data_IF_913620323578
#
_entry.id   IF_913620323578
#
_cell.length_a   1.000
_cell.length_b   1.000
_cell.length_c   1.000
_cell.angle_alpha   90.00
_cell.angle_beta   90.00
_cell.angle_gamma   90.00
#
_symmetry.space_group_name_H-M   'P 1'
#
loop_
_entity.id
_entity.type
_entity.pdbx_description
1 polymer ?
#
# COMPACT_ATOMS: atom_id res chain seq x y z
N UNK A 1 5.34 7.43 34.78
CA UNK A 1 5.51 6.60 33.73
C UNK A 1 7.48 6.91 33.57
N UNK A 2 7.55 5.60 33.53
CA UNK A 2 9.26 6.05 33.23
C UNK A 2 9.36 4.99 32.16
N UNK A 3 9.52 5.90 30.78
CA UNK A 3 9.56 5.37 29.58
C UNK A 3 10.82 4.79 28.88
N UNK A 4 11.72 4.98 30.01
CA UNK A 4 12.77 4.23 29.89
C UNK A 4 13.28 2.90 30.22
N UNK A 5 12.33 2.72 31.60
CA UNK A 5 12.45 1.78 31.73
C UNK A 5 11.24 0.69 31.28
N UNK A 6 10.29 1.04 30.76
CA UNK A 6 9.46 0.58 30.00
C UNK A 6 10.34 -0.14 28.62
N UNK A 7 10.93 0.69 27.65
CA UNK A 7 11.54 0.58 26.86
C UNK A 7 12.22 -0.42 26.46
N UNK A 8 13.34 -0.37 27.75
CA UNK A 8 14.56 -1.22 28.20
C UNK A 8 14.12 -2.71 28.53
N UNK A 9 13.00 -2.99 29.22
CA UNK A 9 11.65 -4.14 29.51
C UNK A 9 11.53 -4.50 28.52
N UNK A 10 10.46 -4.13 27.33
CA UNK A 10 10.22 -4.50 26.20
C UNK A 10 11.32 -5.26 25.48
N UNK A 11 12.09 -4.47 25.09
CA UNK A 11 12.83 -4.42 24.28
C UNK A 11 13.76 -5.98 25.09
N UNK A 12 14.38 -5.92 25.92
CA UNK A 12 14.86 -7.57 26.86
C UNK A 12 13.49 -8.74 26.21
N UNK A 13 12.43 -7.75 26.77
CA UNK A 13 11.38 -9.29 26.51
C UNK A 13 11.23 -9.73 25.10
N UNK A 14 11.29 -8.99 24.17
CA UNK A 14 11.30 -9.25 22.71
C UNK A 14 12.29 -9.80 22.24
N UNK A 15 13.77 -9.39 22.54
CA UNK A 15 14.82 -10.35 22.43
C UNK A 15 14.67 -11.77 22.90
N UNK A 16 14.59 -11.75 24.03
CA UNK A 16 13.88 -13.81 24.73
C UNK A 16 13.19 -14.19 23.78
N UNK A 17 11.88 -13.65 23.47
CA UNK A 17 11.16 -14.77 22.60
C UNK A 17 11.82 -14.78 20.96
N UNK A 18 12.79 -13.69 20.60
CA UNK A 18 13.15 -13.94 19.18
C UNK A 18 14.01 -15.31 19.60
N UNK A 19 14.67 -15.51 20.82
CA UNK A 19 15.23 -16.69 20.84
C UNK A 19 14.70 -17.62 20.85
N UNK A 20 13.53 -17.60 21.69
CA UNK A 20 12.24 -19.03 21.80
C UNK A 20 12.07 -19.21 20.67
N UNK A 21 11.83 -18.14 19.32
CA UNK A 21 11.44 -18.40 17.61
C UNK A 21 12.57 -19.09 16.88
N UNK A 22 13.50 -19.19 17.23
CA UNK A 22 14.80 -19.58 16.40
C UNK A 22 14.66 -21.19 17.31
N UNK A 23 14.81 -21.45 18.61
CA UNK A 23 14.42 -22.49 19.30
C UNK A 23 13.51 -23.66 19.26
N UNK A 24 12.06 -22.95 18.80
CA UNK A 24 10.75 -23.39 18.89
C UNK A 24 10.86 -24.71 17.99
N UNK A 25 10.27 -25.68 18.20
CA UNK A 25 10.60 -27.14 17.03
C UNK A 25 8.84 -27.06 16.43
N UNK A 26 7.86 -26.59 16.91
CA UNK A 26 7.00 -26.51 16.32
C UNK A 26 6.39 -25.48 15.84
N UNK A 27 5.40 -25.57 14.61
CA UNK A 27 4.73 -24.30 13.56
C UNK A 27 4.06 -23.49 14.58
N UNK A 28 3.38 -24.09 15.51
CA UNK A 28 2.72 -23.13 16.13
C UNK A 28 3.23 -22.22 17.45
N UNK A 29 4.55 -22.95 18.35
CA UNK A 29 5.39 -21.85 18.67
C UNK A 29 6.11 -21.26 18.24
N UNK A 30 6.53 -21.22 17.18
CA UNK A 30 7.06 -20.60 16.46
C UNK A 30 6.11 -19.36 16.34
N UNK A 31 5.05 -19.80 15.51
CA UNK A 31 3.99 -18.10 15.71
C UNK A 31 3.89 -17.43 16.58
N UNK A 32 3.36 -18.19 17.87
CA UNK A 32 3.48 -17.77 18.50
C UNK A 32 4.28 -16.64 19.20
N UNK A 33 5.69 -17.33 19.61
CA UNK A 33 6.94 -16.81 20.09
C UNK A 33 7.12 -15.13 18.85
N UNK A 34 7.05 -15.95 17.67
CA UNK A 34 7.28 -14.79 16.86
C UNK A 34 6.33 -13.05 16.88
N UNK A 35 4.99 -13.43 17.50
CA UNK A 35 4.06 -12.40 17.68
C UNK A 35 4.02 -11.79 19.08
N UNK A 36 4.88 -12.56 20.02
CA UNK A 36 4.94 -11.80 21.13
C UNK A 36 6.41 -11.08 21.17
N UNK A 37 7.84 -11.51 20.75
CA UNK A 37 8.68 -10.83 19.98
C UNK A 37 8.19 -9.41 19.38
N UNK A 38 7.57 -9.15 18.50
CA UNK A 38 6.91 -8.20 17.20
C UNK A 38 6.21 -6.63 18.22
N UNK A 39 5.36 -7.94 19.39
CA UNK A 39 4.21 -6.83 20.11
C UNK A 39 5.21 -6.20 21.23
N UNK A 40 6.20 -7.19 21.63
CA UNK A 40 7.38 -6.25 22.61
C UNK A 40 8.41 -5.49 21.84
N UNK A 41 9.09 -5.41 20.80
CA UNK A 41 9.64 -4.55 20.34
C UNK A 41 8.81 -3.56 19.70
N UNK A 42 7.62 -3.74 19.08
CA UNK A 42 6.61 -1.92 18.77
C UNK A 42 6.52 -1.72 20.24
N UNK A 43 6.01 -1.83 21.48
CA UNK A 43 6.10 -1.64 22.10
C UNK A 43 7.62 -0.64 22.89
N UNK A 44 8.09 -1.74 22.40
CA UNK A 44 9.60 -0.47 23.11
C UNK A 44 9.68 0.54 22.51
N UNK A 45 9.85 0.23 20.82
CA UNK A 45 9.71 1.80 19.36
C UNK A 45 8.90 2.93 19.99
N UNK A 46 7.81 2.14 20.62
CA UNK A 46 6.89 3.15 21.49
C UNK A 46 7.03 3.99 22.64
N UNK A 47 8.07 3.41 23.12
CA UNK A 47 8.44 3.80 24.83
C UNK A 47 9.33 4.58 24.08
N UNK A 48 10.70 4.52 23.54
CA UNK A 48 11.49 5.50 22.99
C UNK A 48 11.42 6.41 21.80
N UNK A 49 10.60 6.61 21.01
CA UNK A 49 9.32 7.71 20.66
C UNK A 49 8.74 8.46 21.48
N UNK A 50 8.38 8.29 22.70
CA UNK A 50 7.60 9.02 23.29
C UNK A 50 6.17 9.63 23.15
N UNK A 51 5.41 9.86 23.90
CA UNK A 51 4.06 10.66 23.81
C UNK A 51 3.62 11.61 22.92
N UNK A 52 5.04 12.55 22.80
CA UNK A 52 4.86 13.51 22.03
C UNK A 52 4.99 13.03 20.66
N UNK A 53 6.02 12.47 20.05
CA UNK A 53 6.05 12.03 18.95
C UNK A 53 5.00 11.07 18.35
N UNK A 54 4.52 9.82 19.24
CA UNK A 54 3.01 9.11 18.84
C UNK A 54 2.47 9.79 18.93
N UNK A 55 1.96 11.04 19.26
CA UNK A 55 1.15 11.98 19.43
C UNK A 55 1.02 13.01 18.03
N UNK A 56 2.08 13.29 17.59
CA UNK A 56 2.17 14.37 16.67
C UNK A 56 2.01 12.71 14.80
N UNK A 57 2.72 11.68 15.42
CA UNK A 57 2.72 10.69 14.08
C UNK A 57 0.99 10.46 13.94
N UNK A 58 -0.03 10.28 14.94
CA UNK A 58 -1.23 9.86 15.17
C UNK A 58 -2.42 10.69 14.25
N UNK A 59 -1.88 12.38 14.88
CA UNK A 59 -2.59 13.05 14.40
C UNK A 59 -4.40 13.23 15.13
N UNK A 60 -4.67 14.49 15.31
CA UNK A 60 -5.84 14.51 15.59
C UNK A 60 -6.89 13.68 14.77
N UNK A 61 -7.91 12.99 15.99
CA UNK A 61 -9.10 12.31 15.71
C UNK A 61 -9.74 13.22 14.93
N UNK A 62 -10.70 12.71 13.91
CA UNK A 62 -11.94 13.48 13.36
C UNK A 62 -13.06 13.33 13.74
N UNK A 63 -13.55 14.36 13.74
CA UNK A 63 -15.29 14.28 14.44
C UNK A 63 -15.59 12.97 13.96
N UNK A 64 -16.21 12.49 14.79
CA UNK A 64 -17.52 11.41 14.81
C UNK A 64 -18.56 11.26 14.02
N UNK A 65 -18.81 12.81 13.01
CA UNK A 65 -19.87 13.13 11.64
C UNK A 65 -19.13 12.83 10.68
N UNK A 66 -17.84 12.35 10.73
CA UNK A 66 -17.05 12.35 9.07
C UNK A 66 -16.19 11.22 9.26
N UNK A 67 -17.72 10.46 8.74
CA UNK A 67 -16.98 8.94 8.16
C UNK A 67 -16.23 8.93 7.24
N UNK A 68 -15.61 9.94 6.33
CA UNK A 68 -14.49 9.77 5.29
C UNK A 68 -13.18 10.04 5.76
N UNK A 69 -13.35 11.53 7.21
CA UNK A 69 -12.43 11.61 7.36
C UNK A 69 -11.64 10.47 8.11
N UNK A 70 -12.66 10.01 8.61
CA UNK A 70 -11.98 8.77 10.12
C UNK A 70 -11.50 7.57 9.05
N UNK A 71 -11.77 7.18 8.26
CA UNK A 71 -11.73 5.91 7.60
C UNK A 71 -9.67 6.34 7.14
N UNK A 72 -9.97 7.96 6.71
CA UNK A 72 -8.31 8.02 5.90
C UNK A 72 -7.62 7.94 7.08
N UNK A 73 -7.97 9.06 8.58
CA UNK A 73 -6.95 8.67 10.05
C UNK A 73 -7.31 7.49 9.84
N UNK A 74 -7.90 6.53 9.95
CA UNK A 74 -7.80 4.76 10.25
C UNK A 74 -7.03 4.25 9.36
N UNK A 75 -6.81 4.91 7.88
CA UNK A 75 -6.00 4.05 7.34
C UNK A 75 -4.65 4.43 7.71
N UNK A 76 -4.22 5.73 7.82
CA UNK A 76 -3.09 6.39 7.76
C UNK A 76 -2.43 6.01 9.44
N UNK A 77 -3.08 5.60 10.30
CA UNK A 77 -2.63 4.80 11.75
C UNK A 77 -2.22 3.73 11.47
N UNK A 78 -2.97 2.45 10.20
CA UNK A 78 -2.68 1.32 9.72
C UNK A 78 -1.55 1.02 9.37
N UNK A 79 -1.22 1.98 8.23
CA UNK A 79 -0.46 2.12 6.94
C UNK A 79 1.30 2.48 8.16
N UNK A 80 0.99 3.18 9.58
CA UNK A 80 2.22 3.80 10.14
C UNK A 80 2.67 2.19 10.86
N UNK A 81 1.65 1.28 10.99
CA UNK A 81 2.42 -0.02 11.99
C UNK A 81 2.50 -1.06 10.53
N UNK A 82 2.52 -0.83 9.36
CA UNK A 82 2.58 -1.87 8.44
C UNK A 82 4.18 -1.90 8.20
N UNK A 83 4.68 -3.57 8.15
CA UNK A 83 5.51 -3.50 7.35
C UNK A 83 6.11 -3.46 6.27
N UNK A 84 7.38 -3.05 5.71
CA UNK A 84 7.94 -2.69 5.01
C UNK A 84 7.87 -3.80 3.44
N UNK A 85 7.50 -3.10 2.26
CA UNK A 85 7.09 -4.31 1.28
C UNK A 85 8.44 -5.36 1.32
N UNK A 86 10.04 -4.95 1.47
CA UNK A 86 10.80 -5.48 1.51
C UNK A 86 11.34 -6.55 2.62
N UNK A 87 10.25 -6.59 3.85
CA UNK A 87 10.37 -7.33 5.15
C UNK A 87 9.40 -8.36 4.64
N UNK A 88 8.45 -7.89 4.44
CA UNK A 88 6.82 -8.91 4.30
C UNK A 88 6.16 -8.99 2.74
N UNK A 89 6.26 -9.79 2.41
CA UNK A 89 5.39 -10.33 1.10
C UNK A 89 4.06 -9.74 1.24
N UNK A 90 3.77 -8.30 0.42
CA UNK A 90 2.68 -8.03 0.08
C UNK A 90 1.10 -8.56 -0.07
N UNK A 91 0.46 -9.07 0.46
CA UNK A 91 -0.28 -9.98 0.02
C UNK A 91 -2.08 -8.74 0.20
N UNK A 92 -2.75 -9.34 0.29
CA UNK A 92 -4.15 -9.24 -0.17
C UNK A 92 -4.73 -8.90 1.79
N UNK A 93 -4.00 -9.27 2.08
CA UNK A 93 -4.39 -9.42 3.60
C UNK A 93 -3.21 -8.82 4.90
N UNK A 94 -2.12 -8.24 4.13
CA UNK A 94 -1.53 -6.92 4.72
C UNK A 94 -1.91 -5.95 5.15
N UNK A 95 -1.32 -5.33 5.91
CA UNK A 95 -1.89 -4.18 6.67
C UNK A 95 -1.82 -2.54 5.46
N UNK A 96 -0.66 -2.57 4.53
CA UNK A 96 -1.12 -2.06 3.50
C UNK A 96 -2.41 -1.95 2.54
N UNK A 97 -2.81 -3.16 2.36
CA UNK A 97 -3.79 -3.99 1.26
C UNK A 97 -5.02 -3.13 2.03
N UNK A 98 -5.00 -3.61 3.79
CA UNK A 98 -6.22 -2.93 4.45
C UNK A 98 -6.20 -1.60 4.53
N UNK A 99 -5.27 -0.73 4.88
CA UNK A 99 -5.17 0.65 4.78
C UNK A 99 -5.32 1.48 3.20
N UNK A 100 -4.94 0.69 2.29
CA UNK A 100 -5.59 0.73 0.90
C UNK A 100 -7.05 1.06 0.44
N UNK A 101 -7.55 -0.70 0.76
CA UNK A 101 -9.18 -0.83 1.46
C UNK A 101 -9.68 0.10 1.93
N UNK A 102 -9.51 0.84 3.14
CA UNK A 102 -9.73 1.83 3.72
C UNK A 102 -10.58 2.91 3.23
N UNK A 103 -9.15 3.98 2.50
CA UNK A 103 -9.10 5.00 1.75
C UNK A 103 -10.36 4.57 0.30
N UNK A 104 -10.33 3.77 -0.11
CA UNK A 104 -11.11 3.10 -1.16
C UNK A 104 -12.75 3.47 -0.58
N UNK A 105 -12.75 3.07 0.42
CA UNK A 105 -14.30 2.80 1.21
C UNK A 105 -14.50 4.39 1.74
N UNK A 106 -13.94 5.33 1.84
CA UNK A 106 -13.72 6.85 2.23
C UNK A 106 -13.99 7.33 0.91
N UNK A 107 -14.02 6.56 -0.41
CA UNK A 107 -13.90 7.47 -1.69
C UNK A 107 -15.60 6.52 -2.36
N UNK A 108 -16.32 5.88 -1.59
CA UNK A 108 -17.39 5.24 -1.71
C UNK A 108 -17.06 3.47 -2.75
N UNK A 109 -16.28 3.42 -2.53
CA UNK A 109 -16.07 1.62 -2.96
C UNK A 109 -16.37 0.77 -1.96
N UNK A 110 -16.94 -0.52 -2.27
CA UNK A 110 -17.29 -1.48 -1.13
C UNK A 110 -16.37 -2.38 -0.60
N UNK A 111 -16.12 -2.58 0.35
CA UNK A 111 -14.93 -3.85 1.46
C UNK A 111 -14.83 -4.49 0.63
N UNK A 112 -13.75 -5.70 0.47
CA UNK A 112 -13.18 -6.64 -0.12
C UNK A 112 -12.46 -7.50 0.70
N UNK A 113 -11.85 -6.85 1.57
CA UNK A 113 -11.22 -7.49 3.36
C UNK A 113 -12.10 -7.93 3.97
N UNK A 114 -12.49 -6.46 4.71
CA UNK A 114 -13.72 -6.49 5.79
C UNK A 114 -15.00 -7.11 5.33
N UNK A 115 -15.62 -7.16 4.13
CA UNK A 115 -16.57 -8.22 4.05
C UNK A 115 -16.73 -9.17 3.67
N UNK A 116 -17.74 -10.06 4.15
CA UNK A 116 -17.79 -11.82 3.51
C UNK A 116 -18.05 -11.37 2.28
N UNK A 117 -17.71 -12.44 1.82
CA UNK A 117 -17.65 -12.54 0.09
C UNK A 117 -19.01 -12.46 -0.14
N UNK A 118 -19.14 -11.61 -1.33
CA UNK A 118 -19.90 -10.82 -1.71
C UNK A 118 -20.95 -12.14 -2.07
N UNK A 119 -22.53 -12.48 -2.29
CA UNK A 119 -23.40 -13.17 -2.74
C UNK A 119 -23.60 -12.82 -4.11
N UNK A 120 -23.71 -13.84 -4.97
CA UNK A 120 -23.88 -13.86 -6.55
C UNK A 120 -24.20 -12.61 -7.14
N UNK A 121 -23.18 -12.39 -8.08
CA UNK A 121 -24.08 -11.32 -9.58
C UNK A 121 -23.82 -10.07 -9.33
N UNK A 122 -23.80 -9.39 -8.24
CA UNK A 122 -23.90 -8.20 -7.92
C UNK A 122 -22.20 -7.64 -8.88
N UNK A 123 -22.30 -6.51 -9.64
CA UNK A 123 -20.72 -5.96 -9.62
C UNK A 123 -20.15 -5.32 -8.57
N UNK A 124 -19.26 -5.58 -8.17
CA UNK A 124 -18.30 -5.46 -6.95
C UNK A 124 -18.12 -3.56 -7.46
N UNK A 125 -18.51 -2.87 -6.53
CA UNK A 125 -17.86 -1.22 -6.63
C UNK A 125 -16.57 -1.15 -6.24
N UNK A 126 -15.86 -0.88 -7.81
CA UNK A 126 -14.12 -0.94 -7.04
C UNK A 126 -13.58 0.51 -8.00
N UNK A 127 -14.48 1.29 -8.19
CA UNK A 127 -14.00 2.44 -9.03
C UNK A 127 -12.86 2.67 -8.54
N UNK A 128 -12.69 3.14 -7.35
CA UNK A 128 -11.76 4.14 -7.16
C UNK A 128 -10.84 2.73 -6.74
N UNK A 129 -10.70 1.99 -6.73
CA UNK A 129 -9.13 1.04 -6.66
C UNK A 129 -8.78 0.48 -8.03
N UNK A 130 -9.80 0.56 -9.45
CA UNK A 130 -9.27 0.50 -10.75
C UNK A 130 -8.50 1.88 -11.26
N UNK A 131 -9.18 3.07 -10.30
CA UNK A 131 -8.45 4.34 -10.63
C UNK A 131 -7.06 4.47 -10.28
N UNK A 132 -6.73 4.22 -9.19
CA UNK A 132 -5.46 3.66 -8.27
C UNK A 132 -4.61 3.10 -9.65
N UNK A 133 -4.87 2.06 -9.84
CA UNK A 133 -4.19 1.00 -10.81
C UNK A 133 -4.17 1.81 -12.33
N UNK A 134 -4.86 2.40 -13.13
CA UNK A 134 -4.96 3.53 -13.74
C UNK A 134 -3.94 4.41 -13.29
N UNK A 135 -3.78 5.51 -12.48
CA UNK A 135 -3.11 6.33 -12.31
C UNK A 135 -1.81 5.63 -12.39
N UNK A 136 -1.50 4.30 -11.65
CA UNK A 136 -0.26 3.91 -11.56
C UNK A 136 0.50 3.37 -13.05
N UNK A 137 -0.77 3.32 -13.68
CA UNK A 137 0.32 2.66 -15.46
C UNK A 137 0.52 3.91 -16.11
N UNK A 138 -0.53 5.55 -15.73
CA UNK A 138 0.47 6.84 -16.43
C UNK A 138 1.46 6.88 -15.75
N UNK A 139 1.50 7.00 -14.31
CA UNK A 139 2.91 7.52 -13.71
C UNK A 139 4.17 6.51 -14.34
N UNK A 140 3.79 5.20 -14.66
CA UNK A 140 4.60 4.58 -15.39
C UNK A 140 5.41 5.12 -16.51
N UNK A 141 4.15 5.99 -17.21
CA UNK A 141 4.69 6.23 -18.57
C UNK A 141 5.45 7.41 -18.31
N UNK A 142 4.90 8.14 -17.26
CA UNK A 142 5.78 9.32 -17.05
C UNK A 142 7.01 8.84 -16.25
N UNK A 143 7.33 8.30 -15.24
CA UNK A 143 8.68 7.70 -15.00
C UNK A 143 9.84 7.24 -16.28
N UNK A 144 8.77 6.69 -17.17
CA UNK A 144 9.71 5.83 -18.21
C UNK A 144 10.54 7.13 -19.29
N UNK A 145 9.03 7.83 -19.40
CA UNK A 145 9.54 9.26 -19.99
C UNK A 145 10.80 10.04 -19.39
N UNK A 146 10.53 10.21 -18.16
CA UNK A 146 11.25 10.70 -17.51
C UNK A 146 13.14 9.91 -17.18
N UNK A 147 12.98 8.69 -17.35
CA UNK A 147 13.83 7.71 -17.98
C UNK A 147 14.65 7.89 -19.37
N UNK A 148 14.30 8.84 -20.53
CA UNK A 148 14.94 9.00 -21.61
C UNK A 148 14.02 7.88 -22.39
N UNK A 149 13.20 7.08 -21.95
CA UNK A 149 12.96 5.66 -23.16
C UNK A 149 11.82 6.79 -24.30
N UNK A 150 12.13 6.16 -25.41
CA UNK A 150 11.29 6.45 -26.36
C UNK A 150 9.93 6.42 -26.28
N UNK A 151 8.99 7.04 -27.05
CA UNK A 151 7.20 6.90 -26.69
C UNK A 151 6.92 5.46 -26.83
N UNK A 152 7.71 4.85 -28.06
CA UNK A 152 7.38 3.73 -28.41
C UNK A 152 7.55 2.41 -27.59
N UNK A 153 8.83 2.59 -27.14
CA UNK A 153 9.08 1.84 -25.77
C UNK A 153 8.40 1.29 -24.62
N UNK A 154 8.09 2.74 -24.68
CA UNK A 154 7.20 3.28 -22.59
C UNK A 154 5.85 2.57 -23.40
N UNK A 155 5.46 3.22 -24.12
CA UNK A 155 4.15 2.72 -24.31
C UNK A 155 3.87 1.49 -24.14
N UNK A 156 5.08 0.38 -25.23
CA UNK A 156 4.71 -0.78 -25.52
C UNK A 156 4.74 -1.74 -24.12
N UNK A 157 5.89 -1.14 -23.31
CA UNK A 157 5.94 -2.08 -22.19
C UNK A 157 4.66 -1.46 -21.14
N UNK A 158 4.27 -0.22 -20.69
CA UNK A 158 3.01 -0.29 -20.33
C UNK A 158 1.82 -1.17 -20.96
N UNK A 159 1.57 -0.88 -21.97
CA UNK A 159 0.55 -1.76 -22.87
C UNK A 159 0.89 -2.95 -22.40
N UNK A 160 1.82 -3.39 -22.47
CA UNK A 160 2.24 -5.49 -22.59
C UNK A 160 1.83 -5.73 -21.02
N UNK A 161 2.64 -4.90 -19.96
CA UNK A 161 1.98 -5.06 -18.76
C UNK A 161 0.69 -5.02 -18.11
N UNK A 162 -0.28 -3.88 -18.71
CA UNK A 162 -1.51 -4.31 -18.43
C UNK A 162 -2.47 -4.81 -19.18
N UNK A 163 -1.94 -5.34 -20.58
CA UNK A 163 -2.42 -6.03 -21.13
C UNK A 163 -4.04 -5.05 -22.12
N UNK A 164 -3.51 -3.79 -22.07
CA UNK A 164 -4.66 -2.85 -22.38
C UNK A 164 -3.93 -2.37 -23.68
N UNK A 165 -4.42 -1.50 -24.94
CA UNK A 165 -3.78 -1.23 -25.84
C UNK A 165 -3.73 0.48 -25.11
N UNK A 166 -2.37 1.17 -25.68
CA UNK A 166 -1.91 2.49 -25.12
C UNK A 166 -3.31 3.40 -25.63
N UNK A 167 -3.51 3.50 -26.36
CA UNK A 167 -4.65 4.29 -26.92
C UNK A 167 -5.91 4.51 -25.33
N UNK A 168 -6.27 3.17 -25.06
CA UNK A 168 -6.77 3.07 -24.06
C UNK A 168 -6.33 3.38 -22.81
N UNK A 169 -5.48 3.24 -22.44
CA UNK A 169 -4.28 3.57 -21.28
C UNK A 169 -4.45 5.10 -21.43
N UNK A 170 -3.70 5.85 -22.56
CA UNK A 170 -4.15 7.32 -22.32
C UNK A 170 -5.09 7.48 -21.83
N UNK A 171 -6.35 7.01 -22.40
CA UNK A 171 -8.26 7.32 -22.18
C UNK A 171 -8.09 7.70 -20.75
N UNK A 172 -7.59 6.34 -20.12
CA UNK A 172 -8.11 6.25 -18.80
C UNK A 172 -7.76 7.69 -17.68
N UNK A 173 -6.57 8.85 -18.46
CA UNK A 173 -6.33 9.83 -17.56
C UNK A 173 -8.15 10.84 -17.33
N UNK A 174 -8.80 10.50 -18.10
CA UNK A 174 -10.68 11.16 -17.94
C UNK A 174 -11.00 9.98 -16.56
N UNK A 175 -11.04 8.80 -16.66
CA UNK A 175 -11.83 7.80 -15.35
C UNK A 175 -10.45 8.54 -14.32
N UNK A 176 -9.87 8.27 -14.36
CA UNK A 176 -8.88 8.58 -13.09
C UNK A 176 -9.07 10.15 -12.49
N UNK A 177 -9.40 11.62 -13.40
CA UNK A 177 -10.12 12.93 -12.90
C UNK A 177 -10.89 12.34 -11.91
N UNK A 178 -11.78 12.10 -12.71
CA UNK A 178 -13.33 11.80 -12.61
C UNK A 178 -13.43 11.13 -11.01
N UNK A 179 -12.73 10.23 -10.86
CA UNK A 179 -12.35 9.32 -9.73
C UNK A 179 -12.06 9.88 -8.30
N UNK A 180 -10.34 9.92 -8.87
CA UNK A 180 -9.50 10.73 -7.65
C UNK A 180 -9.26 12.18 -7.88
N UNK A 181 -9.92 13.26 -8.75
CA UNK A 181 -9.74 14.47 -8.74
C UNK A 181 -8.09 14.64 -9.87
N UNK A 182 -8.19 16.14 -10.11
CA UNK A 182 -7.43 16.78 -11.12
C UNK A 182 -6.21 16.96 -10.24
N UNK A 183 -6.34 16.73 -9.22
CA UNK A 183 -4.95 17.83 -8.09
C UNK A 183 -4.32 16.22 -8.23
N UNK A 184 -4.87 15.18 -7.92
CA UNK A 184 -4.37 13.69 -7.20
C UNK A 184 -3.69 13.71 -8.47
N UNK A 185 -4.74 13.30 -9.62
CA UNK A 185 -3.66 12.79 -10.61
C UNK A 185 -1.98 14.00 -11.09
N UNK A 186 -2.46 15.39 -10.89
CA UNK A 186 -1.28 16.13 -11.42
C UNK A 186 0.36 15.89 -9.71
N UNK A 187 -0.32 15.84 -8.89
CA UNK A 187 0.44 15.38 -8.04
C UNK A 187 1.45 14.46 -8.21
N UNK A 188 0.43 13.68 -8.57
CA UNK A 188 0.96 11.37 -9.07
C UNK A 188 2.30 11.91 -10.06
N UNK A 189 1.68 12.37 -11.26
CA UNK A 189 2.41 12.98 -12.07
C UNK A 189 3.75 13.07 -12.02
N UNK A 190 3.69 14.52 -11.38
CA UNK A 190 5.11 15.52 -10.94
C UNK A 190 5.43 14.43 -10.07
N UNK A 191 5.09 13.85 -9.02
CA UNK A 191 6.32 12.68 -8.31
C UNK A 191 6.95 11.71 -8.82
N UNK A 192 5.84 11.20 -10.11
CA UNK A 192 6.66 9.79 -11.03
C UNK A 192 7.82 10.47 -12.23
N UNK A 193 7.73 11.69 -12.68
CA UNK A 193 8.70 12.05 -13.23
C UNK A 193 9.82 12.82 -12.73
N UNK A 194 9.34 12.96 -11.31
CA UNK A 194 10.57 13.63 -10.80
C UNK A 194 12.18 12.72 -11.01
N UNK A 195 13.29 13.49 -11.27
CA UNK A 195 14.00 12.81 -11.40
C UNK A 195 15.60 13.16 -10.69
N UNK A 196 15.07 14.49 -9.60
CA UNK A 196 16.14 15.29 -9.08
C UNK A 196 16.42 14.98 -7.53
N UNK A 197 17.68 14.57 -7.41
CA UNK A 197 18.65 14.32 -6.22
C UNK A 197 18.29 13.32 -5.23
N UNK A 198 17.23 12.96 -4.69
CA UNK A 198 16.41 11.85 -4.09
C UNK A 198 16.11 10.60 -4.96
N UNK A 199 16.20 9.33 -4.43
CA UNK A 199 15.95 8.31 -5.42
C UNK A 199 14.03 8.60 -5.54
N UNK A 200 13.59 9.01 -6.34
CA UNK A 200 12.18 8.38 -6.46
C UNK A 200 11.32 7.86 -5.76
N UNK A 201 10.69 7.59 -4.07
CA UNK A 201 10.15 7.07 -3.14
C UNK A 201 9.01 6.05 -4.04
N UNK A 202 8.41 6.85 -5.02
CA UNK A 202 7.55 5.97 -5.62
C UNK A 202 7.90 5.16 -6.94
N UNK A 203 9.06 5.26 -7.04
CA UNK A 203 9.65 4.56 -8.56
C UNK A 203 11.19 4.08 -7.78
N UNK A 204 11.57 3.35 -6.40
CA UNK A 204 12.97 3.34 -6.25
C UNK A 204 13.78 2.68 -6.90
N UNK A 205 13.48 1.96 -7.84
CA UNK A 205 14.20 1.29 -8.77
C UNK A 205 15.47 1.72 -9.26
N UNK A 206 16.74 0.51 -8.99
CA UNK A 206 17.77 1.00 -9.13
C UNK A 206 18.50 0.20 -10.33
N UNK A 207 17.91 -0.59 -11.02
CA UNK A 207 18.08 -1.39 -12.83
C UNK A 207 16.88 -1.33 -13.22
N UNK A 208 16.86 -1.45 -14.71
CA UNK A 208 15.72 -1.57 -15.68
C UNK A 208 15.12 -2.94 -15.28
N UNK A 209 15.58 -3.60 -14.50
CA UNK A 209 15.13 -5.16 -14.35
C UNK A 209 14.42 -5.04 -13.46
N UNK A 210 14.90 -4.45 -12.22
CA UNK A 210 13.64 -4.00 -11.15
C UNK A 210 12.35 -3.45 -11.29
N UNK A 211 12.59 -2.23 -12.72
CA UNK A 211 11.61 -1.28 -13.09
C UNK A 211 10.75 -2.34 -14.04
N UNK A 212 11.05 -3.26 -14.80
CA UNK A 212 10.18 -3.97 -15.46
C UNK A 212 9.49 -4.92 -14.83
N UNK A 213 10.34 -5.66 -13.61
CA UNK A 213 9.41 -7.03 -12.90
C UNK A 213 8.15 -5.92 -11.88
N UNK A 214 8.27 -4.55 -11.81
CA UNK A 214 7.65 -4.30 -10.72
C UNK A 214 6.47 -3.90 -11.34
N UNK A 215 6.79 -3.28 -12.94
CA UNK A 215 5.82 -2.94 -13.68
C UNK A 215 4.81 -4.15 -14.13
N UNK A 216 5.23 -5.45 -14.26
CA UNK A 216 4.83 -6.53 -14.76
C UNK A 216 3.88 -6.31 -13.42
N UNK A 217 4.12 -6.47 -12.29
CA UNK A 217 3.74 -7.07 -10.92
C UNK A 217 2.37 -5.76 -10.83
N UNK A 218 2.82 -4.78 -11.20
CA UNK A 218 1.47 -3.47 -10.84
C UNK A 218 0.25 -3.77 -12.11
N UNK A 219 1.24 -4.48 -13.05
CA UNK A 219 -0.48 -4.75 -14.60
C UNK A 219 -1.04 -5.96 -14.42
N UNK A 220 0.15 -7.17 -13.00
CA UNK A 220 -0.86 -8.53 -12.76
C UNK A 220 -1.84 -7.98 -12.07
N UNK A 221 -1.57 -7.06 -10.74
CA UNK A 221 -2.18 -6.29 -9.89
C UNK A 221 -3.77 -6.04 -10.25
N UNK A 222 -3.71 -5.27 -11.36
CA UNK A 222 -4.40 -4.45 -12.18
C UNK A 222 -5.99 -5.39 -13.03
N UNK A 223 -5.16 -6.90 -13.16
CA UNK A 223 -5.67 -7.26 -13.81
C UNK A 223 -6.56 -8.40 -12.75
N UNK A 224 -5.92 -8.36 -11.76
CA UNK A 224 -7.14 -8.93 -10.49
C UNK A 224 -7.91 -8.07 -10.16
N UNK A 225 -7.51 -6.92 -10.10
CA UNK A 225 -8.95 -6.33 -9.24
C UNK A 225 -9.72 -5.96 -11.13
N UNK A 226 -9.38 -6.16 -11.47
CA UNK A 226 -10.25 -5.95 -13.11
C UNK A 226 -11.45 -7.69 -12.62
N UNK A 227 -10.86 -8.57 -12.35
CA UNK A 227 -11.70 -10.19 -12.40
C UNK A 227 -12.30 -10.12 -11.24
N UNK A 228 -11.76 -9.51 -10.21
CA UNK A 228 -12.50 -9.04 -8.82
C UNK A 228 -13.81 -7.90 -9.37
N UNK A 229 -13.93 -7.49 -10.14
CA UNK A 229 -15.31 -6.86 -10.46
C UNK A 229 -16.42 -7.62 -10.98
N UNK A 230 -15.88 -9.30 -11.50
CA UNK A 230 -17.12 -9.89 -11.91
C UNK A 230 -17.01 -10.97 -10.83
N UNK A 231 -17.75 -10.89 -10.27
CA UNK A 231 -17.72 -12.52 -9.50
C UNK A 231 -18.02 -13.65 -9.71
N UNK A 232 -16.73 -14.24 -10.76
CA UNK A 232 -17.35 -15.59 -10.79
C UNK A 232 -16.89 -16.48 -9.66
N UNK A 233 -17.76 -17.16 -8.71
CA UNK A 233 -17.58 -18.38 -8.23
C UNK A 233 -17.83 -19.26 -9.26
#
# INVERSE_FOLDING_TARGET
MDFELIEREARLDGEVWLREFAEAKTREARVSAARRALSYLIEAACAKAGPDVLAAAWGESPAETDDRARLECMADRVELFAPPPAAVPQDRLSLLSLASELRAIALGDKPQIVAPAPYHGLKNNNAIRLAKHRLRALQWDAFLEANGNKPFERHNAVSSAYGQDWTTIKAWKAAVVNALGEQELQVAMKVASCRVRHPNRAFPYSTGEEALAALALDGQDFKDEMRRQFVVV
#
